data_IF_416414428530
#
_entry.id   IF_416414428530
#
_cell.length_a   1.000
_cell.length_b   1.000
_cell.length_c   1.000
_cell.angle_alpha   90.00
_cell.angle_beta   90.00
_cell.angle_gamma   90.00
#
_symmetry.space_group_name_H-M   'P 1'
#
loop_
_entity.id
_entity.type
_entity.pdbx_description
1 polymer ?
#
# COMPACT_ATOMS: atom_id res chain seq x y z
N UNK A 1 -36.12 15.22 9.64
CA UNK A 1 -34.89 14.79 9.10
C UNK A 1 -33.63 14.52 9.82
N UNK A 2 -32.91 13.44 9.54
CA UNK A 2 -31.45 13.78 10.07
C UNK A 2 -30.60 14.48 9.65
N UNK A 3 -29.71 15.34 10.19
CA UNK A 3 -28.44 15.33 9.78
C UNK A 3 -27.11 15.12 9.67
N UNK A 4 -27.75 14.77 8.52
CA UNK A 4 -26.55 13.78 7.94
C UNK A 4 -25.06 14.71 8.05
N UNK A 5 -24.05 13.47 9.13
CA UNK A 5 -22.29 14.22 9.17
C UNK A 5 -22.03 14.44 7.88
N UNK A 6 -21.59 15.23 7.54
CA UNK A 6 -21.12 15.51 5.94
C UNK A 6 -19.36 15.27 6.24
N UNK A 7 -18.62 15.17 7.50
CA UNK A 7 -17.72 14.74 7.28
C UNK A 7 -17.26 13.56 6.72
N UNK A 8 -16.11 13.83 5.82
CA UNK A 8 -15.53 11.98 5.31
C UNK A 8 -14.81 11.29 6.38
N UNK A 9 -14.69 10.47 6.79
CA UNK A 9 -13.91 9.74 7.65
C UNK A 9 -12.79 9.16 6.58
N UNK A 10 -11.83 9.87 6.79
CA UNK A 10 -10.56 8.93 5.89
C UNK A 10 -10.04 7.62 6.27
N UNK A 11 -9.77 7.58 7.67
CA UNK A 11 -9.95 6.68 8.24
C UNK A 11 -10.86 5.48 7.88
N UNK A 12 -11.59 5.53 7.73
CA UNK A 12 -12.48 4.41 7.33
C UNK A 12 -12.32 3.75 5.51
N UNK A 13 -11.29 4.46 4.75
CA UNK A 13 -10.45 3.64 3.87
C UNK A 13 -9.32 3.05 3.78
N UNK A 14 -9.13 2.77 5.07
CA UNK A 14 -7.90 1.76 5.68
C UNK A 14 -7.57 1.28 6.47
N UNK A 15 -6.82 0.21 6.45
CA UNK A 15 -6.86 -0.89 7.36
C UNK A 15 -7.11 -0.32 9.17
N UNK A 16 -7.71 -0.77 10.30
CA UNK A 16 -8.30 -0.40 11.29
C UNK A 16 -6.60 -0.56 11.93
N UNK A 17 -5.93 -1.12 11.79
CA UNK A 17 -4.49 -1.25 12.16
C UNK A 17 -3.57 -0.65 11.54
N UNK A 18 -3.84 0.47 11.10
CA UNK A 18 -3.06 1.72 10.31
C UNK A 18 -4.00 2.57 10.27
N UNK A 19 -3.19 2.88 11.57
CA UNK A 19 -3.96 4.79 12.24
C UNK A 19 -3.45 5.66 11.58
N UNK A 20 -4.48 6.58 10.73
CA UNK A 20 -3.79 8.00 10.31
C UNK A 20 -3.04 8.89 11.28
N UNK A 21 -1.91 9.43 11.36
CA UNK A 21 -1.55 10.43 11.95
C UNK A 21 -1.92 12.12 11.69
N UNK A 22 -1.72 12.06 10.75
CA UNK A 22 -1.63 13.45 9.60
C UNK A 22 -1.85 13.18 8.18
N UNK A 23 -2.24 13.94 7.89
CA UNK A 23 -2.48 14.17 6.54
C UNK A 23 -2.04 16.20 5.94
N UNK A 24 -0.79 15.95 4.69
CA UNK A 24 -0.39 17.13 4.46
C UNK A 24 -0.90 17.00 2.65
N UNK A 25 -1.46 18.31 2.04
CA UNK A 25 -2.40 18.32 1.40
C UNK A 25 -1.78 19.42 0.26
N UNK A 26 -1.21 19.16 -0.72
CA UNK A 26 -0.90 20.51 -1.58
C UNK A 26 -1.53 20.01 -2.83
N UNK A 27 -1.46 21.33 -4.05
CA UNK A 27 -1.97 21.33 -5.27
C UNK A 27 -1.47 19.80 -6.23
N UNK A 28 -0.60 19.29 -5.78
CA UNK A 28 -0.70 17.61 -6.36
C UNK A 28 -0.55 16.44 -6.04
N UNK A 29 -0.74 16.38 -4.73
CA UNK A 29 -0.71 15.69 -4.07
C UNK A 29 -0.80 15.40 -2.68
N UNK A 30 -1.38 14.15 -2.11
CA UNK A 30 -2.00 14.37 -0.56
C UNK A 30 -0.74 13.09 -0.12
N UNK A 31 -0.25 13.32 1.20
CA UNK A 31 0.34 12.13 1.84
C UNK A 31 0.07 12.40 3.03
N UNK A 32 -0.49 10.87 3.32
CA UNK A 32 -1.25 10.44 4.33
C UNK A 32 -0.43 9.60 5.44
N UNK A 33 0.14 10.49 6.66
CA UNK A 33 1.15 9.60 7.60
C UNK A 33 0.48 9.06 8.64
N UNK A 34 0.40 7.44 8.55
CA UNK A 34 0.30 6.59 9.19
C UNK A 34 0.94 5.53 10.24
N UNK A 35 0.23 4.96 11.03
CA UNK A 35 1.13 4.00 12.13
C UNK A 35 0.63 2.57 11.91
N UNK A 36 1.33 1.52 11.82
CA UNK A 36 0.89 0.48 12.39
C UNK A 36 0.88 0.16 14.54
N UNK A 37 -0.24 -0.35 14.21
CA UNK A 37 -1.01 -0.37 15.61
C UNK A 37 -1.05 -2.18 16.06
N UNK A 38 -0.59 -2.80 14.89
CA UNK A 38 -0.71 -4.49 14.85
C UNK A 38 0.72 -4.76 16.08
N UNK A 39 -0.03 -6.25 16.64
CA UNK A 39 1.10 -6.69 17.95
C UNK A 39 1.40 -7.64 17.40
N UNK A 40 1.16 -8.35 16.42
CA UNK A 40 1.43 -9.47 15.77
C UNK A 40 1.51 -9.23 14.13
N UNK A 41 2.03 -10.68 13.40
CA UNK A 41 2.46 -10.64 12.52
C UNK A 41 2.62 -12.40 11.68
N UNK A 42 2.11 -12.75 10.64
CA UNK A 42 2.31 -14.38 10.58
C UNK A 42 3.40 -14.10 9.81
N UNK A 43 4.60 -15.15 9.90
CA UNK A 43 5.76 -15.01 8.94
C UNK A 43 5.14 -15.89 7.53
N UNK A 44 5.46 -14.77 6.49
CA UNK A 44 5.32 -15.31 4.98
C UNK A 44 6.11 -16.56 4.62
N UNK A 45 6.86 -17.02 5.08
CA UNK A 45 7.60 -18.02 4.86
C UNK A 45 7.49 -19.33 5.52
N UNK A 46 7.54 -19.48 6.97
CA UNK A 46 6.56 -20.61 7.91
C UNK A 46 5.27 -20.60 8.00
N UNK A 47 4.67 -19.44 8.27
CA UNK A 47 3.41 -19.26 9.00
C UNK A 47 3.47 -19.12 10.31
N UNK A 48 4.66 -18.88 11.35
CA UNK A 48 4.35 -18.78 12.90
C UNK A 48 4.07 -17.51 12.72
N UNK A 49 3.26 -17.49 13.89
CA UNK A 49 2.98 -16.18 14.82
C UNK A 49 3.82 -15.54 15.09
N UNK A 50 4.07 -14.31 14.84
CA UNK A 50 4.96 -13.53 15.42
C UNK A 50 5.00 -12.28 16.54
N UNK A 51 5.16 -12.17 17.42
CA UNK A 51 4.90 -11.30 18.34
C UNK A 51 5.73 -10.22 18.59
N UNK A 52 6.67 -10.46 18.79
CA UNK A 52 7.98 -9.47 19.19
C UNK A 52 8.54 -8.56 17.83
N UNK A 53 8.42 -7.55 18.30
CA UNK A 53 8.99 -6.32 17.28
C UNK A 53 10.20 -6.37 17.27
N UNK A 54 11.00 -6.57 15.96
CA UNK A 54 12.57 -6.45 15.88
C UNK A 54 13.01 -5.01 15.44
N UNK A 55 11.95 -4.20 15.19
CA UNK A 55 12.29 -2.98 14.66
C UNK A 55 11.40 -2.19 13.83
N UNK A 56 11.66 -1.19 13.58
CA UNK A 56 10.08 -0.09 12.70
C UNK A 56 10.95 0.43 11.92
N UNK A 57 10.36 0.75 10.78
CA UNK A 57 10.82 1.46 9.17
C UNK A 57 9.76 2.19 8.84
N UNK A 58 9.78 3.58 8.28
CA UNK A 58 9.26 4.15 6.81
C UNK A 58 8.91 3.56 5.84
N UNK A 59 8.10 3.65 5.35
CA UNK A 59 7.53 2.88 3.91
C UNK A 59 6.93 4.13 2.99
N UNK A 60 7.36 4.25 1.87
CA UNK A 60 6.37 5.16 0.96
C UNK A 60 5.67 4.33 0.23
N UNK A 61 4.43 4.32 -0.05
CA UNK A 61 3.56 3.10 -0.98
C UNK A 61 2.55 4.35 -1.25
N UNK A 62 2.44 4.28 -2.63
CA UNK A 62 1.60 4.90 -3.86
C UNK A 62 -0.26 4.21 -3.52
N UNK A 63 -1.02 4.68 -3.26
CA UNK A 63 -2.68 4.45 -3.35
C UNK A 63 -3.14 4.90 -4.73
N UNK A 64 -4.45 4.72 -4.87
CA UNK A 64 -4.86 5.71 -5.83
C UNK A 64 -5.40 6.89 -5.53
N UNK A 65 -5.39 7.75 -6.78
CA UNK A 65 -5.54 9.26 -6.53
C UNK A 65 -6.77 9.58 -6.09
N UNK A 66 -6.79 10.89 -5.32
CA UNK A 66 -7.95 11.41 -5.13
C UNK A 66 -7.83 12.41 -5.46
N UNK A 67 -8.96 12.74 -6.47
CA UNK A 67 -9.40 14.28 -7.18
C UNK A 67 -8.65 14.52 -7.81
N UNK A 68 -7.79 13.45 -8.96
CA UNK A 68 -6.66 13.82 -9.99
C UNK A 68 -5.46 14.33 -9.16
N UNK A 69 -5.46 14.01 -7.96
CA UNK A 69 -4.16 13.85 -7.06
C UNK A 69 -3.02 12.48 -6.78
N UNK A 70 -2.07 12.37 -6.84
CA UNK A 70 -1.41 11.30 -5.93
C UNK A 70 -1.51 11.72 -4.90
N UNK A 71 -1.76 10.40 -4.19
CA UNK A 71 -2.41 10.10 -3.28
C UNK A 71 -0.73 9.05 -2.43
N UNK A 72 0.13 9.51 -1.60
CA UNK A 72 1.57 8.79 -1.06
C UNK A 72 1.19 8.53 0.37
N UNK A 73 1.46 7.19 0.56
CA UNK A 73 0.94 6.86 2.10
C UNK A 73 2.57 6.51 2.82
N UNK A 74 3.18 7.83 3.51
CA UNK A 74 3.92 7.66 4.37
C UNK A 74 3.59 6.78 5.89
N UNK A 75 4.13 5.51 5.77
CA UNK A 75 3.64 4.01 7.00
C UNK A 75 4.64 4.06 7.59
N UNK A 76 4.62 3.80 8.76
CA UNK A 76 5.60 3.70 10.04
C UNK A 76 5.45 2.34 10.46
N UNK A 77 6.06 1.37 9.77
CA UNK A 77 5.32 -0.24 10.59
C UNK A 77 6.48 -1.18 11.05
N UNK A 78 6.17 -2.17 11.40
CA UNK A 78 7.16 -2.77 11.93
C UNK A 78 7.78 -4.03 11.62
N UNK A 79 8.93 -4.65 11.78
CA UNK A 79 9.52 -5.55 11.25
C UNK A 79 9.47 -6.70 12.86
N UNK A 80 9.19 -7.92 12.43
CA UNK A 80 9.47 -9.08 13.55
C UNK A 80 10.01 -9.92 13.02
N UNK A 81 10.68 -10.66 14.24
CA UNK A 81 11.78 -11.54 14.07
C UNK A 81 11.33 -13.10 14.22
N UNK A 82 11.78 -14.01 12.84
CA UNK A 82 11.00 -15.04 13.14
C UNK A 82 12.52 -16.00 13.89
N UNK A 83 12.30 -16.69 14.50
CA UNK A 83 12.53 -18.00 15.62
C UNK A 83 12.83 -19.36 15.15
N UNK A 84 12.03 -19.03 13.90
CA UNK A 84 12.06 -20.73 13.70
C UNK A 84 13.32 -20.96 12.84
N UNK A 85 13.72 -22.11 13.11
CA UNK A 85 14.73 -22.83 12.48
C UNK A 85 14.71 -22.81 10.77
N UNK A 86 13.56 -22.94 10.27
CA UNK A 86 13.83 -22.57 9.20
C UNK A 86 13.92 -21.70 8.56
N UNK A 87 13.99 -20.12 9.48
CA UNK A 87 13.58 -19.11 8.75
C UNK A 87 15.46 -17.63 9.59
N UNK A 88 16.22 -18.72 10.14
CA UNK A 88 17.36 -18.50 10.52
C UNK A 88 17.54 -16.92 10.07
N UNK A 89 17.70 -16.03 10.90
CA UNK A 89 18.12 -14.46 10.23
C UNK A 89 16.99 -13.42 9.58
N UNK A 90 15.44 -14.62 9.21
CA UNK A 90 14.73 -13.55 8.72
C UNK A 90 13.87 -12.61 9.39
N UNK A 91 14.06 -11.59 8.79
CA UNK A 91 12.86 -10.18 9.89
C UNK A 91 12.03 -10.04 9.06
N UNK A 92 10.55 -10.35 9.03
CA UNK A 92 9.77 -10.16 7.84
C UNK A 92 9.15 -8.83 8.58
N UNK A 93 8.68 -7.79 7.79
CA UNK A 93 7.82 -7.04 8.04
C UNK A 93 6.59 -7.30 7.60
N UNK A 94 5.39 -6.67 8.58
CA UNK A 94 4.33 -6.82 8.47
C UNK A 94 3.81 -6.44 7.43
N UNK A 95 2.69 -6.91 6.70
CA UNK A 95 1.79 -7.14 5.88
C UNK A 95 0.55 -7.02 5.67
N UNK A 96 -0.23 -6.07 4.96
CA UNK A 96 -1.62 -5.99 5.42
C UNK A 96 -2.47 -6.63 4.08
N UNK A 97 -3.35 -7.53 4.92
CA UNK A 97 -3.81 -8.62 3.76
C UNK A 97 -5.27 -7.62 3.03
N UNK A 98 -5.19 -8.00 1.66
CA UNK A 98 -6.16 -6.91 1.13
C UNK A 98 -5.79 -5.37 0.66
N UNK A 99 -4.79 -5.21 1.16
CA UNK A 99 -4.36 -4.20 1.43
C UNK A 99 -2.95 -3.72 0.25
N UNK A 100 -2.11 -4.26 1.49
CA UNK A 100 -0.39 -4.43 1.28
C UNK A 100 -0.24 -5.33 0.80
N UNK A 101 0.24 -5.88 0.46
CA UNK A 101 1.20 -6.95 -0.15
C UNK A 101 2.64 -6.93 0.40
N UNK A 102 3.75 -8.21 0.65
CA UNK A 102 4.65 -7.88 1.19
C UNK A 102 5.72 -7.07 -0.29
N UNK A 103 6.63 -6.24 0.07
CA UNK A 103 7.43 -5.72 0.01
C UNK A 103 7.14 -4.74 -1.57
N UNK A 104 5.75 -4.85 -1.64
CA UNK A 104 5.21 -3.47 -3.07
C UNK A 104 5.31 -2.44 -2.31
N UNK A 105 5.25 -1.84 -3.44
CA UNK A 105 5.29 0.12 -3.27
C UNK A 105 4.23 0.50 -3.70
N UNK A 106 2.84 -0.49 -3.87
CA UNK A 106 1.68 0.37 -4.07
C UNK A 106 0.60 -0.41 -3.82
N UNK A 107 -0.41 0.12 -3.48
CA UNK A 107 -1.52 -0.61 -2.67
C UNK A 107 -2.03 -1.71 -3.73
N UNK A 108 -2.65 -2.64 -3.19
CA UNK A 108 -3.66 -3.65 -4.02
C UNK A 108 -4.35 -3.06 -4.78
N UNK A 109 -5.16 -2.22 -4.36
CA UNK A 109 -5.88 -1.60 -5.14
C UNK A 109 -5.59 -0.38 -6.24
N UNK A 110 -4.41 0.34 -5.86
CA UNK A 110 -3.98 1.05 -6.94
C UNK A 110 -3.44 -0.01 -8.06
N UNK A 111 -2.71 -1.58 -7.81
CA UNK A 111 -1.87 -2.06 -8.75
C UNK A 111 -2.93 -2.61 -9.55
N UNK A 112 -4.17 -3.09 -9.17
CA UNK A 112 -5.87 -3.49 -10.03
C UNK A 112 -6.12 -2.62 -10.85
N UNK A 113 -6.52 -1.02 -10.48
CA UNK A 113 -6.61 -0.23 -11.12
C UNK A 113 -5.32 0.08 -12.47
N UNK A 114 -4.48 0.26 -12.37
CA UNK A 114 -3.41 0.32 -13.00
C UNK A 114 -3.63 -0.96 -14.06
N UNK A 115 -3.64 -2.11 -13.20
CA UNK A 115 -3.62 -3.30 -14.30
C UNK A 115 -5.15 -3.09 -15.24
N UNK A 116 -6.37 -2.77 -14.78
CA UNK A 116 -7.18 -2.43 -15.82
C UNK A 116 -7.11 -1.27 -16.94
N UNK A 117 -6.25 0.19 -15.87
CA UNK A 117 -6.34 0.98 -17.66
C UNK A 117 -5.68 0.50 -18.30
N UNK A 118 -4.75 -0.71 -18.28
CA UNK A 118 -3.75 -1.22 -18.83
C UNK A 118 -4.36 -2.23 -20.05
N UNK A 119 -5.24 -2.53 -19.44
CA UNK A 119 -5.84 -3.99 -20.10
C UNK A 119 -7.14 -3.01 -21.46
N UNK A 120 -7.52 -2.39 -20.64
CA UNK A 120 -8.75 -1.44 -21.52
C UNK A 120 -7.84 -0.58 -22.58
N UNK A 121 -6.86 -0.23 -22.01
CA UNK A 121 -5.88 0.60 -23.41
C UNK A 121 -4.74 0.40 -23.68
N UNK A 122 -3.13 0.37 -23.04
CA UNK A 122 -2.05 -0.38 -23.15
C UNK A 122 -1.62 0.16 -21.70
N UNK A 123 -0.41 -0.49 -21.91
CA UNK A 123 1.06 0.15 -20.24
C UNK A 123 1.10 1.43 -21.16
N UNK A 124 1.50 1.32 -22.13
CA UNK A 124 2.20 3.08 -22.69
C UNK A 124 0.97 4.26 -22.02
N UNK A 125 -0.82 3.56 -22.82
CA UNK A 125 -1.41 5.03 -22.91
C UNK A 125 -1.77 4.76 -20.92
N UNK A 126 -1.94 3.96 -20.02
CA UNK A 126 -2.21 3.64 -18.98
C UNK A 126 -1.02 4.72 -18.04
N UNK A 127 0.44 4.61 -17.98
CA UNK A 127 1.65 5.23 -18.19
C UNK A 127 0.70 6.94 -18.03
N UNK A 128 0.58 7.20 -19.20
CA UNK A 128 0.24 8.48 -19.64
C UNK A 128 -0.86 8.88 -19.11
N UNK A 129 -2.46 8.35 -18.79
CA UNK A 129 -3.24 8.83 -17.70
C UNK A 129 -2.60 8.73 -16.47
N UNK A 130 -1.82 7.77 -15.95
CA UNK A 130 -1.55 8.36 -14.20
C UNK A 130 -0.50 9.30 -14.26
N UNK A 131 0.18 9.63 -15.55
CA UNK A 131 1.01 10.92 -15.25
C UNK A 131 0.39 12.38 -15.03
N UNK A 132 -1.19 12.24 -15.75
CA UNK A 132 -1.76 13.17 -15.73
C UNK A 132 -2.32 13.28 -14.28
N UNK A 133 -2.72 12.55 -13.53
CA UNK A 133 -2.70 12.71 -12.31
C UNK A 133 -1.61 12.57 -11.40
N UNK A 134 -0.36 12.88 -11.43
CA UNK A 134 0.86 13.47 -10.88
C UNK A 134 1.35 12.10 -10.50
N UNK A 135 1.16 11.17 -10.95
CA UNK A 135 1.47 9.41 -10.92
C UNK A 135 2.33 9.08 -11.61
N UNK A 136 3.47 8.86 -11.57
CA UNK A 136 5.19 8.82 -12.85
C UNK A 136 5.12 7.27 -12.54
N UNK A 137 4.90 6.54 -13.26
CA UNK A 137 5.23 5.23 -13.28
C UNK A 137 5.27 4.53 -14.83
N UNK A 138 6.41 3.79 -15.04
CA UNK A 138 6.60 3.99 -16.88
C UNK A 138 5.74 2.86 -17.32
N UNK A 139 5.41 2.22 -18.39
CA UNK A 139 4.92 1.13 -18.83
C UNK A 139 5.51 0.26 -18.72
N UNK A 140 6.87 -0.06 -18.58
CA UNK A 140 7.76 -1.72 -18.27
C UNK A 140 7.15 -1.73 -16.66
N UNK A 141 6.92 -0.83 -15.50
CA UNK A 141 6.42 -1.39 -14.22
C UNK A 141 5.08 -2.09 -14.05
N UNK A 142 3.89 -1.07 -15.44
CA UNK A 142 3.05 -1.61 -15.37
C UNK A 142 2.89 -3.15 -16.34
N UNK A 143 3.54 -3.33 -17.49
CA UNK A 143 3.93 -4.48 -17.54
C UNK A 143 4.66 -5.83 -16.44
N UNK A 144 5.30 -5.80 -15.36
CA UNK A 144 5.58 -6.39 -14.48
C UNK A 144 4.66 -6.60 -13.65
N UNK A 145 3.77 -5.69 -13.26
CA UNK A 145 2.31 -5.58 -12.76
C UNK A 145 1.42 -6.54 -13.41
N UNK A 146 0.79 -6.69 -14.68
CA UNK A 146 0.21 -7.51 -15.05
C UNK A 146 0.82 -9.24 -15.32
N UNK A 147 2.18 -9.07 -15.56
CA UNK A 147 3.00 -10.72 -15.50
C UNK A 147 2.52 -11.18 -13.86
N UNK A 148 2.42 -10.41 -12.93
CA UNK A 148 2.63 -10.27 -11.31
C UNK A 148 0.96 -11.32 -11.19
N UNK A 149 -0.04 -10.61 -12.07
CA UNK A 149 -1.07 -10.50 -12.11
C UNK A 149 -1.93 -12.12 -12.49
N UNK A 150 -1.02 -11.76 -13.64
CA UNK A 150 -2.05 -13.28 -14.24
C UNK A 150 -0.83 -14.37 -14.69
N UNK A 151 0.11 -14.64 -13.94
CA UNK A 151 1.34 -15.37 -14.16
C UNK A 151 0.86 -16.10 -13.15
N UNK A 152 -0.27 -16.59 -12.36
CA UNK A 152 -0.37 -17.89 -11.74
C UNK A 152 -0.66 -19.28 -12.28
#
# INVERSE_FOLDING_TARGET
>A
MAILDTTLDLQSFYPSDLKILNVEDTDEKIIIHMHSTSTSCVCHKCGALLQQHHGSHHRTVQDLPILGKQVILDMQIFDYKCRSKSCVGFAPTETFDGFLSYNSRMTDRFEDFACVLAVETSCEASARILKSMNIRISGDTIIRLLLKRYSK
#
